data_IF_428941986016
#
_entry.id   IF_428941986016
#
_cell.length_a   1.000
_cell.length_b   1.000
_cell.length_c   1.000
_cell.angle_alpha   90.00
_cell.angle_beta   90.00
_cell.angle_gamma   90.00
#
_symmetry.space_group_name_H-M   'P 1'
#
loop_
_entity.id
_entity.type
_entity.pdbx_description
1 polymer ?
#
# COMPACT_ATOMS: atom_id res chain seq x y z
N UNK A 1 -42.46 -84.47 -6.83
CA UNK A 1 -42.57 -84.10 -8.59
C UNK A 1 -42.06 -82.33 -8.88
N UNK A 2 -41.75 -82.28 -9.93
CA UNK A 2 -40.87 -80.72 -10.24
C UNK A 2 -41.95 -79.50 -10.08
N UNK A 3 -41.18 -78.42 -9.91
CA UNK A 3 -42.25 -77.62 -9.92
C UNK A 3 -41.60 -76.05 -9.73
N UNK A 4 -40.36 -75.90 -10.47
CA UNK A 4 -39.26 -74.41 -10.75
C UNK A 4 -40.38 -73.66 -11.12
N UNK A 5 -40.76 -72.75 -10.56
CA UNK A 5 -41.30 -70.83 -11.27
C UNK A 5 -40.59 -70.20 -10.46
N UNK A 6 -39.01 -69.30 -11.67
CA UNK A 6 -38.87 -68.20 -11.04
C UNK A 6 -39.88 -66.89 -11.33
N UNK A 7 -39.56 -65.52 -10.54
CA UNK A 7 -40.08 -64.53 -10.27
C UNK A 7 -39.45 -63.59 -10.19
N UNK A 8 -38.42 -62.73 -10.80
CA UNK A 8 -37.40 -61.76 -10.64
C UNK A 8 -37.88 -60.50 -9.25
N UNK A 9 -36.93 -60.31 -8.66
CA UNK A 9 -36.71 -59.16 -7.65
C UNK A 9 -36.39 -58.09 -8.30
N UNK A 10 -37.19 -56.86 -8.84
CA UNK A 10 -36.91 -55.92 -9.79
C UNK A 10 -36.44 -55.38 -8.41
N UNK A 11 -34.71 -54.67 -8.42
CA UNK A 11 -34.02 -53.57 -7.90
C UNK A 11 -34.65 -52.79 -8.11
N UNK A 12 -34.99 -52.09 -6.71
CA UNK A 12 -35.44 -50.92 -6.47
C UNK A 12 -34.10 -49.98 -7.20
N UNK A 13 -34.41 -48.69 -8.17
CA UNK A 13 -33.21 -47.91 -9.04
C UNK A 13 -33.27 -46.94 -7.26
N UNK A 14 -32.41 -46.49 -6.75
CA UNK A 14 -32.18 -45.44 -6.02
C UNK A 14 -31.47 -44.62 -7.22
N UNK A 15 -32.78 -44.00 -7.70
CA UNK A 15 -32.00 -42.63 -8.40
C UNK A 15 -31.06 -41.58 -7.34
N UNK A 16 -29.71 -41.73 -7.53
CA UNK A 16 -28.62 -40.84 -6.89
C UNK A 16 -29.57 -39.70 -7.46
N UNK A 17 -29.75 -38.63 -6.41
CA UNK A 17 -30.56 -37.18 -6.91
C UNK A 17 -28.94 -36.43 -6.91
N UNK A 18 -28.65 -36.32 -8.41
CA UNK A 18 -27.57 -35.38 -8.46
C UNK A 18 -28.30 -34.40 -7.91
N UNK A 19 -27.59 -33.87 -6.71
CA UNK A 19 -27.21 -32.69 -6.10
C UNK A 19 -26.46 -31.60 -6.85
N UNK A 20 -27.18 -30.86 -7.65
CA UNK A 20 -27.25 -29.56 -8.72
C UNK A 20 -26.34 -28.64 -7.80
N UNK A 21 -25.18 -28.84 -7.78
CA UNK A 21 -23.95 -28.16 -7.14
C UNK A 21 -24.42 -26.74 -7.60
N UNK A 22 -24.84 -25.70 -7.29
CA UNK A 22 -24.96 -24.30 -7.45
C UNK A 22 -23.83 -23.74 -7.17
N UNK A 23 -23.01 -23.72 -7.44
CA UNK A 23 -21.23 -22.75 -7.46
C UNK A 23 -21.61 -21.57 -6.55
N UNK A 24 -21.52 -21.56 -5.55
CA UNK A 24 -21.77 -20.64 -5.30
C UNK A 24 -20.71 -20.01 -5.35
N UNK A 25 -20.82 -18.57 -6.44
CA UNK A 25 -19.32 -18.18 -6.88
C UNK A 25 -19.41 -16.95 -5.44
N UNK A 26 -18.28 -17.11 -4.93
CA UNK A 26 -18.13 -16.43 -3.87
C UNK A 26 -17.77 -15.45 -4.50
N UNK A 27 -18.65 -14.06 -4.04
CA UNK A 27 -18.76 -13.01 -4.48
C UNK A 27 -17.34 -12.28 -4.24
N UNK A 28 -16.19 -12.75 -4.27
CA UNK A 28 -15.05 -12.10 -4.00
C UNK A 28 -15.23 -10.59 -4.61
N UNK A 29 -14.70 -9.35 -3.52
CA UNK A 29 -14.53 -8.01 -4.75
C UNK A 29 -13.60 -8.41 -5.47
N UNK A 30 -13.45 -8.28 -7.31
CA UNK A 30 -12.53 -8.19 -7.75
C UNK A 30 -11.97 -7.07 -8.06
N UNK A 31 -10.52 -6.87 -7.25
CA UNK A 31 -10.14 -5.76 -7.71
C UNK A 31 -9.75 -5.26 -8.76
N UNK A 32 -9.89 -4.28 -9.79
CA UNK A 32 -9.60 -4.06 -11.21
C UNK A 32 -8.96 -3.21 -11.28
N UNK A 33 -7.49 -2.78 -11.69
CA UNK A 33 -7.34 -1.64 -12.04
C UNK A 33 -6.39 -1.92 -13.55
N UNK A 34 -5.99 -0.37 -14.33
CA UNK A 34 -5.40 -0.25 -15.70
C UNK A 34 -4.07 -1.07 -15.31
N UNK A 35 -3.19 -1.86 -14.50
CA UNK A 35 -2.58 -2.49 -14.37
C UNK A 35 -2.33 -3.16 -13.25
N UNK A 36 -2.24 -4.30 -13.58
CA UNK A 36 -1.94 -5.69 -13.19
C UNK A 36 -1.03 -5.69 -11.82
N UNK A 37 0.16 -4.88 -11.69
CA UNK A 37 0.52 -4.22 -10.29
C UNK A 37 -0.41 -3.51 -9.47
N UNK A 38 -1.43 -2.62 -10.07
CA UNK A 38 -2.52 -2.04 -8.94
C UNK A 38 -3.51 -2.92 -8.54
N UNK A 39 -4.01 -3.93 -9.44
CA UNK A 39 -4.65 -5.08 -9.10
C UNK A 39 -4.53 -5.90 -7.61
N UNK A 40 -3.36 -6.60 -7.99
CA UNK A 40 -2.81 -7.33 -7.18
C UNK A 40 -1.94 -6.54 -5.48
N UNK A 41 -1.76 -5.04 -6.14
CA UNK A 41 -1.84 -4.12 -4.99
C UNK A 41 -3.26 -4.48 -3.73
N UNK A 42 -3.38 -3.58 -4.28
CA UNK A 42 -5.37 -3.51 -4.16
C UNK A 42 -5.61 -4.75 -3.52
N UNK A 43 -5.98 -6.18 -3.66
CA UNK A 43 -5.60 -7.11 -3.57
C UNK A 43 -4.44 -7.70 -2.49
N UNK A 44 -4.02 -7.61 -2.37
CA UNK A 44 -2.66 -7.78 -1.35
C UNK A 44 -3.40 -6.70 0.46
N UNK A 45 -3.22 -5.56 0.07
CA UNK A 45 -3.46 -4.84 1.16
C UNK A 45 -4.91 -5.05 1.70
N UNK A 46 -6.13 -5.90 0.70
CA UNK A 46 -7.37 -6.21 1.72
C UNK A 46 -7.34 -7.29 2.07
N UNK A 47 -6.11 -8.43 1.49
CA UNK A 47 -6.16 -9.52 2.58
C UNK A 47 -5.39 -9.55 3.25
N UNK A 48 -4.58 -8.83 3.56
CA UNK A 48 -3.19 -9.03 4.81
C UNK A 48 -4.04 -7.69 5.66
N UNK A 49 -4.65 -6.61 5.71
CA UNK A 49 -5.77 -6.15 6.54
C UNK A 49 -6.39 -7.22 7.44
N UNK A 50 -7.25 -7.98 6.48
CA UNK A 50 -8.59 -8.98 7.16
C UNK A 50 -7.57 -9.80 7.56
N UNK A 51 -6.60 -10.43 7.31
CA UNK A 51 -5.63 -11.47 7.96
C UNK A 51 -5.03 -10.50 9.23
N UNK A 52 -4.66 -9.54 9.58
CA UNK A 52 -4.36 -9.48 10.61
C UNK A 52 -5.48 -8.58 11.51
N UNK A 53 -7.14 -8.57 11.56
CA UNK A 53 -7.79 -8.63 12.48
C UNK A 53 -8.15 -10.35 13.26
N UNK A 54 -7.69 -10.79 12.79
CA UNK A 54 -7.61 -12.50 13.87
C UNK A 54 -6.57 -12.69 14.33
N UNK A 55 -5.53 -12.08 14.10
CA UNK A 55 -4.27 -11.49 14.36
C UNK A 55 -4.37 -10.61 15.98
N UNK A 56 -4.09 -11.01 17.64
CA UNK A 56 -4.10 -10.29 18.83
C UNK A 56 -3.52 -9.46 18.90
N UNK A 57 -3.70 -8.57 18.98
CA UNK A 57 -2.97 -7.27 19.16
C UNK A 57 -2.00 -7.59 20.53
N UNK A 58 -0.57 -7.35 20.18
CA UNK A 58 0.35 -7.66 21.06
C UNK A 58 0.76 -6.18 22.14
N UNK A 59 1.12 -6.71 23.79
CA UNK A 59 1.06 -5.46 24.69
C UNK A 59 2.80 -4.80 23.73
N UNK A 60 3.44 -5.29 23.25
CA UNK A 60 4.71 -4.95 23.03
C UNK A 60 5.44 -5.96 22.06
N UNK A 61 5.93 -5.44 21.06
CA UNK A 61 6.80 -5.79 19.42
C UNK A 61 8.04 -6.47 20.21
N UNK A 62 8.01 -7.65 19.73
CA UNK A 62 9.61 -8.58 20.10
C UNK A 62 10.22 -8.04 18.74
N UNK A 63 11.63 -8.26 18.89
CA UNK A 63 12.74 -8.20 17.91
C UNK A 63 12.44 -9.35 16.51
N UNK A 64 11.46 -9.81 16.71
CA UNK A 64 11.20 -10.94 15.68
C UNK A 64 10.37 -10.12 14.40
N UNK A 65 9.55 -9.84 15.03
CA UNK A 65 8.52 -8.92 14.76
C UNK A 65 9.28 -7.81 13.45
N UNK A 66 10.13 -7.46 13.38
CA UNK A 66 11.17 -6.54 12.70
C UNK A 66 11.75 -7.52 11.83
N UNK A 67 11.71 -8.63 11.80
CA UNK A 67 12.05 -9.15 10.67
C UNK A 67 10.97 -10.34 10.35
N UNK A 68 10.12 -10.23 10.81
CA UNK A 68 8.59 -10.73 10.19
C UNK A 68 8.17 -10.55 8.67
N UNK A 69 7.31 -11.52 7.91
CA UNK A 69 6.68 -11.17 7.10
C UNK A 69 5.74 -12.18 6.82
N UNK A 70 4.72 -11.29 6.42
CA UNK A 70 3.62 -12.86 5.80
C UNK A 70 3.93 -12.85 4.18
N UNK A 71 3.56 -14.24 3.68
CA UNK A 71 3.93 -14.02 1.91
C UNK A 71 2.78 -14.88 1.42
N UNK A 72 1.93 -14.60 0.73
CA UNK A 72 1.03 -15.16 -0.37
C UNK A 72 1.04 -15.85 -1.57
N UNK A 73 1.48 -16.54 -2.51
CA UNK A 73 1.19 -17.05 -3.66
C UNK A 73 -0.03 -17.59 -4.09
N UNK A 74 -0.49 -16.65 -5.31
CA UNK A 74 -2.03 -17.54 -5.79
C UNK A 74 -1.91 -18.10 -6.89
N UNK A 75 -2.36 -19.39 -7.48
CA UNK A 75 -1.70 -19.79 -8.73
C UNK A 75 -3.66 -20.09 -9.04
N UNK A 76 -4.27 -19.32 -10.04
CA UNK A 76 -5.72 -18.95 -10.08
C UNK A 76 -5.57 -20.46 -11.37
N UNK A 77 -5.90 -21.46 -11.73
CA UNK A 77 -6.60 -22.16 -12.82
C UNK A 77 -7.62 -21.72 -13.27
N UNK A 78 -8.37 -21.40 -14.59
CA UNK A 78 -9.49 -21.00 -15.21
C UNK A 78 -10.76 -20.44 -14.06
N UNK A 79 -10.32 -19.98 -13.44
CA UNK A 79 -11.03 -18.55 -12.39
C UNK A 79 -11.23 -17.36 -12.57
N UNK A 80 -11.60 -16.83 -12.68
CA UNK A 80 -11.67 -14.97 -13.24
C UNK A 80 -11.66 -14.49 -14.57
N UNK A 81 -11.54 -16.10 -15.66
CA UNK A 81 -11.38 -15.99 -17.15
C UNK A 81 -12.28 -16.00 -18.20
N UNK A 82 -13.61 -15.23 -17.50
CA UNK A 82 -14.58 -15.04 -18.37
C UNK A 82 -14.98 -13.63 -18.33
N UNK A 83 -14.29 -12.83 -19.47
CA UNK A 83 -14.79 -11.92 -20.37
C UNK A 83 -13.76 -11.30 -21.94
N UNK A 84 -13.80 -12.80 -22.56
CA UNK A 84 -13.26 -12.33 -23.85
C UNK A 84 -14.01 -11.62 -24.41
N UNK A 85 -14.01 -10.35 -25.12
CA UNK A 85 -14.18 -9.78 -25.84
C UNK A 85 -14.00 -7.96 -25.74
N UNK A 86 -13.74 -7.80 -24.53
CA UNK A 86 -13.68 -6.55 -23.97
C UNK A 86 -12.38 -6.05 -22.75
N UNK A 87 -11.38 -5.94 -22.95
CA UNK A 87 -10.54 -5.46 -22.41
C UNK A 87 -10.17 -5.21 -20.68
N UNK A 88 -11.14 -6.34 -20.38
CA UNK A 88 -10.89 -5.88 -18.35
C UNK A 88 -10.53 -7.48 -17.65
N UNK A 89 -9.96 -8.00 -18.13
CA UNK A 89 -9.15 -8.79 -17.39
C UNK A 89 -7.64 -8.38 -16.31
N UNK A 90 -8.07 -7.95 -15.53
CA UNK A 90 -6.75 -7.23 -14.89
C UNK A 90 -6.07 -7.32 -14.06
N UNK A 91 -6.48 -9.21 -13.22
CA UNK A 91 -5.95 -9.63 -12.07
C UNK A 91 -5.49 -10.57 -12.99
N UNK A 92 -3.53 -10.46 -12.49
CA UNK A 92 -3.29 -12.00 -12.77
C UNK A 92 -3.66 -13.13 -12.07
N UNK A 93 -3.71 -14.59 -13.40
CA UNK A 93 -3.61 -15.10 -12.50
C UNK A 93 -2.53 -16.20 -11.94
N UNK A 94 -1.43 -16.04 -12.13
CA UNK A 94 -0.01 -15.96 -10.89
C UNK A 94 0.49 -14.81 -10.52
N UNK A 95 0.34 -14.62 -8.87
CA UNK A 95 1.26 -13.32 -7.99
C UNK A 95 1.23 -13.64 -6.66
N UNK A 96 2.56 -13.02 -6.04
CA UNK A 96 2.70 -13.19 -5.25
C UNK A 96 2.80 -11.74 -4.78
N UNK A 97 2.22 -11.72 -3.10
CA UNK A 97 2.06 -10.46 -2.33
C UNK A 97 3.00 -11.32 -0.86
N UNK A 98 4.03 -10.51 -0.67
CA UNK A 98 4.60 -10.32 0.34
C UNK A 98 4.45 -8.66 1.82
N UNK A 99 3.94 -8.93 2.31
CA UNK A 99 3.88 -8.09 3.64
C UNK A 99 5.57 -7.98 4.37
N UNK A 100 6.10 -6.99 4.48
CA UNK A 100 6.86 -6.90 5.75
C UNK A 100 6.31 -6.19 7.24
N UNK A 101 7.23 -7.05 8.35
CA UNK A 101 6.82 -6.63 9.81
C UNK A 101 5.51 -6.31 9.85
N UNK A 102 4.22 -7.08 9.50
CA UNK A 102 2.96 -6.69 9.59
C UNK A 102 2.37 -5.89 11.15
N UNK A 103 2.85 -6.57 12.12
CA UNK A 103 2.34 -6.32 12.98
C UNK A 103 3.59 -4.77 13.89
N UNK A 104 4.45 -4.86 13.25
CA UNK A 104 5.34 -3.09 13.12
C UNK A 104 4.27 -2.04 12.75
N UNK A 105 4.12 -2.46 11.35
CA UNK A 105 3.30 -1.42 10.61
C UNK A 105 1.76 -0.97 10.84
N UNK A 106 1.45 -2.13 11.80
CA UNK A 106 -0.02 -2.10 12.68
C UNK A 106 0.18 -0.89 13.69
N UNK A 107 0.98 -1.30 14.16
CA UNK A 107 1.09 -0.43 15.81
C UNK A 107 1.64 1.16 14.81
N UNK A 108 2.46 1.01 13.79
CA UNK A 108 2.69 2.53 13.45
C UNK A 108 1.46 3.04 13.08
N UNK A 109 0.82 2.37 12.37
CA UNK A 109 -0.52 3.13 12.08
C UNK A 109 -1.49 3.18 13.13
N UNK A 110 -1.83 2.71 14.23
CA UNK A 110 -2.42 3.27 15.21
C UNK A 110 -1.57 4.25 16.05
N UNK A 111 -0.14 4.29 16.20
CA UNK A 111 0.48 5.40 16.67
C UNK A 111 0.14 6.89 15.52
N UNK A 112 0.02 6.76 14.10
CA UNK A 112 -0.28 7.74 13.57
C UNK A 112 -2.10 8.51 13.16
N UNK A 113 -2.74 7.74 14.51
CA UNK A 113 -4.33 7.50 14.30
C UNK A 113 -4.95 6.85 13.17
N UNK A 114 -4.38 5.77 12.55
CA UNK A 114 -4.86 5.41 11.25
C UNK A 114 -5.60 4.32 11.73
N UNK A 115 -6.74 4.40 11.28
CA UNK A 115 -7.79 2.89 11.18
C UNK A 115 -7.04 2.02 10.34
N UNK A 116 -7.35 0.39 10.38
CA UNK A 116 -6.90 -0.76 9.78
C UNK A 116 -7.63 -0.42 8.21
N UNK A 117 -9.35 -0.09 8.94
CA UNK A 117 -9.95 0.09 7.87
C UNK A 117 -10.49 1.17 6.87
N UNK A 118 -10.25 2.43 7.52
CA UNK A 118 -10.06 3.50 6.79
C UNK A 118 -8.69 3.21 5.46
N UNK A 119 -7.55 2.69 6.52
CA UNK A 119 -6.35 2.93 5.58
C UNK A 119 -6.54 1.58 4.26
N UNK A 120 -7.24 0.52 4.54
CA UNK A 120 -8.14 -0.46 3.29
C UNK A 120 -8.63 0.27 2.42
N UNK A 121 -10.10 0.91 2.77
CA UNK A 121 -10.73 1.48 2.25
C UNK A 121 -10.04 2.47 1.11
N UNK A 122 -9.40 3.58 1.86
CA UNK A 122 -8.36 4.38 1.00
C UNK A 122 -7.74 3.43 -0.51
N UNK A 123 -7.39 2.67 0.03
CA UNK A 123 -6.00 1.92 -0.97
C UNK A 123 -7.21 1.01 -1.95
N UNK A 124 -7.98 0.65 -1.88
CA UNK A 124 -8.33 -0.63 -2.24
C UNK A 124 -10.18 -0.06 -3.04
N UNK A 125 -10.74 0.74 -2.40
CA UNK A 125 -11.88 1.17 -3.04
C UNK A 125 -12.23 1.98 -4.68
N UNK A 126 -10.72 2.71 -4.97
CA UNK A 126 -10.00 2.81 -6.71
C UNK A 126 -8.91 2.26 -6.45
N UNK A 127 -8.18 2.50 -7.63
CA UNK A 127 -7.00 1.95 -8.16
C UNK A 127 -6.45 3.91 -7.46
N UNK A 128 -4.88 3.82 -7.34
CA UNK A 128 -4.08 4.66 -6.93
C UNK A 128 -3.49 4.96 -8.30
N UNK A 129 -3.29 6.63 -8.24
CA UNK A 129 -3.21 7.53 -9.45
C UNK A 129 -1.78 7.60 -9.52
N UNK A 130 -1.05 7.15 -11.06
CA UNK A 130 0.52 7.56 -10.72
C UNK A 130 -0.03 9.48 -10.94
N UNK A 131 1.72 9.81 -10.11
CA UNK A 131 1.85 11.21 -10.04
C UNK A 131 3.52 11.21 -10.38
N UNK A 132 3.42 12.61 -10.84
CA UNK A 132 5.21 12.36 -11.14
C UNK A 132 5.88 12.91 -9.75
N UNK A 133 7.26 12.36 -10.01
CA UNK A 133 8.39 12.56 -9.43
C UNK A 133 8.90 13.24 -9.84
N UNK A 134 9.72 14.86 -9.40
CA UNK A 134 10.37 15.67 -9.67
C UNK A 134 12.00 14.94 -9.15
N UNK A 135 12.01 13.59 -8.90
CA UNK A 135 13.33 12.85 -7.93
C UNK A 135 14.13 12.61 -8.98
N UNK A 136 15.29 12.46 -8.63
CA UNK A 136 16.38 11.78 -9.90
C UNK A 136 16.12 10.46 -9.44
N UNK A 137 15.72 9.74 -8.55
CA UNK A 137 15.72 8.40 -8.24
C UNK A 137 15.18 7.22 -8.93
N UNK A 138 14.65 7.91 -10.01
CA UNK A 138 13.35 6.66 -11.43
C UNK A 138 11.97 5.88 -10.13
N UNK A 139 12.20 6.02 -9.13
CA UNK A 139 11.17 6.17 -8.13
C UNK A 139 9.56 6.01 -8.59
N UNK A 140 8.92 5.62 -9.16
CA UNK A 140 7.47 5.37 -9.40
C UNK A 140 6.28 6.59 -7.56
N UNK A 141 5.46 7.03 -8.18
CA UNK A 141 4.83 7.32 -6.90
C UNK A 141 3.60 6.98 -7.79
N UNK A 142 2.19 7.18 -6.58
CA UNK A 142 1.18 6.56 -7.00
C UNK A 142 0.09 7.20 -5.87
N UNK A 143 -0.90 8.16 -5.81
CA UNK A 143 -1.77 8.42 -5.17
C UNK A 143 -3.25 7.72 -4.40
N UNK A 144 -3.07 7.60 -3.46
CA UNK A 144 -4.48 7.09 -2.93
C UNK A 144 -5.52 7.73 -4.10
N UNK A 145 -6.80 7.18 -4.02
CA UNK A 145 -8.37 8.01 -4.73
C UNK A 145 -8.54 9.29 -3.88
N UNK A 146 -8.60 9.34 -2.38
CA UNK A 146 -9.10 10.30 -1.42
C UNK A 146 -7.70 10.78 -1.19
N UNK A 147 -6.47 11.15 -1.79
CA UNK A 147 -5.10 11.58 -1.48
C UNK A 147 -4.12 11.33 0.08
N UNK A 148 -5.31 10.47 0.96
CA UNK A 148 -4.67 10.30 2.07
C UNK A 148 -3.37 9.55 1.89
N UNK A 149 -2.56 8.86 1.10
CA UNK A 149 -1.38 7.94 1.05
C UNK A 149 -1.08 8.35 -0.30
N UNK A 150 0.42 8.11 -0.08
CA UNK A 150 1.23 8.01 -1.19
C UNK A 150 2.25 6.78 -0.93
N UNK A 151 1.76 5.96 -2.34
CA UNK A 151 2.88 4.66 -2.86
C UNK A 151 3.52 5.05 -3.67
N UNK A 152 5.12 4.13 -2.67
CA UNK A 152 6.00 4.88 -3.60
C UNK A 152 6.87 3.54 -3.97
N UNK A 153 7.56 3.46 -4.60
CA UNK A 153 8.32 2.21 -5.17
C UNK A 153 9.85 2.03 -4.70
N UNK A 154 10.38 1.03 -4.47
CA UNK A 154 11.45 1.16 -3.65
C UNK A 154 12.52 0.37 -4.49
N UNK A 155 13.58 0.59 -4.47
CA UNK A 155 14.62 -0.30 -4.79
C UNK A 155 14.85 -1.79 -3.84
N UNK A 156 15.64 -2.66 -4.06
CA UNK A 156 15.80 -3.94 -3.28
C UNK A 156 16.88 -3.44 -1.68
N UNK A 157 17.76 -2.51 -2.33
CA UNK A 157 18.64 -2.20 -1.12
C UNK A 157 18.39 -0.64 -0.27
N UNK A 158 17.05 0.02 -0.61
CA UNK A 158 15.85 0.91 0.04
C UNK A 158 15.29 -0.49 1.01
N UNK A 159 15.04 -1.16 0.39
CA UNK A 159 14.68 -2.36 1.81
C UNK A 159 15.44 -2.56 2.76
N UNK A 160 16.12 -3.42 2.06
CA UNK A 160 17.42 -3.42 3.34
C UNK A 160 17.70 -1.96 4.27
N UNK A 161 17.50 -0.97 3.77
CA UNK A 161 18.07 0.04 4.74
C UNK A 161 16.64 0.45 5.46
N UNK A 162 15.35 0.16 4.60
CA UNK A 162 14.12 0.19 5.46
C UNK A 162 13.79 -0.53 6.92
N UNK A 163 14.86 -1.98 6.29
CA UNK A 163 14.27 -2.84 7.55
C UNK A 163 15.45 -2.38 9.06
N UNK A 164 16.78 -1.45 8.30
CA UNK A 164 17.67 -1.58 9.67
C UNK A 164 16.82 -0.07 10.28
N UNK A 165 16.24 0.96 9.64
CA UNK A 165 15.77 2.25 10.16
C UNK A 165 14.90 2.18 11.12
N UNK A 166 14.05 1.06 10.44
CA UNK A 166 12.58 0.22 11.36
C UNK A 166 12.93 -0.13 13.00
N UNK A 167 13.87 -0.55 13.21
CA UNK A 167 14.14 -1.19 14.62
C UNK A 167 14.79 0.38 15.56
N UNK A 168 14.51 1.65 14.63
CA UNK A 168 15.00 2.74 15.48
C UNK A 168 13.87 3.87 15.61
N UNK A 169 13.38 3.82 13.89
CA UNK A 169 11.80 4.29 13.94
C UNK A 169 10.58 4.10 14.97
N UNK A 170 10.55 3.26 15.01
CA UNK A 170 9.31 2.72 15.44
C UNK A 170 9.67 3.41 17.28
N UNK A 171 10.99 2.98 18.03
CA UNK A 171 11.09 3.41 18.82
C UNK A 171 10.69 5.11 19.27
N UNK A 172 11.04 5.77 18.31
CA UNK A 172 11.10 7.07 17.93
C UNK A 172 9.31 7.79 17.82
N UNK A 173 9.19 7.41 16.89
CA UNK A 173 7.41 7.34 16.88
C UNK A 173 6.62 7.15 17.92
N UNK A 174 7.41 6.20 19.23
CA UNK A 174 6.64 5.60 20.37
C UNK A 174 6.94 7.35 20.90
N UNK A 175 8.27 7.52 21.63
CA UNK A 175 8.44 8.55 22.36
C UNK A 175 8.07 9.94 21.83
N UNK A 176 7.63 9.98 20.23
CA UNK A 176 7.29 11.34 20.13
C UNK A 176 6.18 11.23 20.00
N UNK A 177 5.47 10.44 20.47
CA UNK A 177 3.80 10.04 20.53
C UNK A 177 3.47 10.04 18.94
N UNK A 178 3.83 9.94 17.95
CA UNK A 178 3.59 10.39 16.40
C UNK A 178 3.75 11.54 15.94
N UNK A 179 4.29 12.33 16.83
CA UNK A 179 4.76 13.89 15.78
C UNK A 179 6.35 13.94 15.47
N UNK A 180 6.28 13.88 14.74
CA UNK A 180 7.27 14.24 13.57
C UNK A 180 7.11 14.57 12.16
N UNK A 181 7.93 15.44 11.65
CA UNK A 181 7.85 15.50 10.33
C UNK A 181 9.06 14.42 9.08
N UNK A 182 9.34 13.23 9.91
CA UNK A 182 9.44 12.26 9.29
C UNK A 182 8.71 11.24 8.45
N UNK A 183 8.52 10.69 7.44
CA UNK A 183 7.57 9.73 6.57
C UNK A 183 6.73 9.01 7.18
N UNK A 184 5.93 9.10 7.73
CA UNK A 184 4.86 8.32 8.36
C UNK A 184 4.69 6.70 6.98
N UNK A 185 5.76 5.77 7.82
CA UNK A 185 5.38 4.79 7.42
C UNK A 185 4.54 3.60 7.73
N UNK A 186 3.55 3.59 6.66
CA UNK A 186 2.20 2.51 7.45
C UNK A 186 2.55 1.46 6.65
N UNK A 187 3.50 0.85 5.82
CA UNK A 187 3.22 -0.58 5.23
C UNK A 187 4.78 -0.72 4.24
N UNK A 188 4.98 -1.87 4.35
CA UNK A 188 6.14 -2.47 3.10
C UNK A 188 5.92 -3.88 2.65
N UNK A 189 5.53 -3.68 1.10
CA UNK A 189 5.12 -4.73 0.16
C UNK A 189 6.07 -5.44 -0.68
N UNK A 190 5.78 -6.39 -1.18
CA UNK A 190 6.48 -6.77 -2.09
C UNK A 190 5.59 -7.60 -2.91
N UNK A 191 5.75 -7.51 -4.45
CA UNK A 191 4.66 -7.80 -5.43
C UNK A 191 5.60 -8.37 -6.47
N UNK A 192 5.16 -9.75 -6.68
CA UNK A 192 5.66 -10.44 -8.10
C UNK A 192 4.76 -10.90 -8.83
N UNK A 193 4.58 -10.10 -9.74
CA UNK A 193 3.51 -10.05 -11.26
C UNK A 193 4.15 -10.24 -12.10
N UNK A 194 4.05 -11.47 -12.94
CA UNK A 194 4.15 -11.99 -14.13
C UNK A 194 5.59 -11.90 -14.40
N UNK A 195 6.22 -12.42 -13.05
CA UNK A 195 7.89 -12.29 -13.23
C UNK A 195 8.94 -11.60 -12.02
N UNK A 196 8.47 -10.43 -12.73
CA UNK A 196 8.88 -9.17 -12.22
C UNK A 196 8.26 -9.01 -10.48
N UNK A 197 9.65 -8.50 -9.45
CA UNK A 197 9.22 -8.19 -8.46
C UNK A 197 9.19 -6.26 -8.25
N UNK A 198 8.25 -5.85 -7.23
CA UNK A 198 8.21 -4.20 -7.23
C UNK A 198 8.44 -4.35 -5.81
N UNK A 199 8.85 -3.77 -5.49
CA UNK A 199 8.87 -3.32 -3.71
C UNK A 199 8.41 -2.04 -3.44
N UNK A 200 7.18 -1.60 -2.80
CA UNK A 200 6.60 -1.00 -2.28
C UNK A 200 6.31 -0.12 -0.88
N UNK A 201 6.37 1.11 -0.59
CA UNK A 201 6.11 1.65 0.77
C UNK A 201 5.17 2.34 0.42
N UNK A 202 3.88 2.49 1.72
CA UNK A 202 2.93 3.35 2.08
C UNK A 202 3.26 4.57 3.06
N UNK A 203 2.74 5.51 2.53
CA UNK A 203 3.14 6.46 3.54
C UNK A 203 2.24 7.23 3.67
N UNK A 204 1.98 8.36 4.62
CA UNK A 204 0.92 9.37 5.01
C UNK A 204 1.27 10.60 3.52
N UNK A 205 0.26 11.45 2.83
CA UNK A 205 0.23 12.04 2.21
C UNK A 205 0.72 13.66 2.93
N UNK A 206 1.81 14.36 3.01
CA UNK A 206 2.01 14.66 3.21
C UNK A 206 1.24 16.71 3.15
N UNK A 207 0.56 16.56 1.79
CA UNK A 207 -0.46 17.24 1.43
C UNK A 207 -1.74 17.41 2.22
N UNK A 208 -2.73 18.20 2.12
CA UNK A 208 -4.10 17.90 2.87
C UNK A 208 -4.76 17.71 1.51
N UNK A 209 -5.82 16.32 1.64
CA UNK A 209 -6.83 15.91 0.41
C UNK A 209 -8.06 16.81 0.39
N UNK A 210 -8.28 18.14 1.13
CA UNK A 210 -9.05 18.83 0.91
C UNK A 210 -8.54 20.11 0.56
N UNK A 211 -7.21 20.58 0.63
CA UNK A 211 -7.41 21.63 0.44
C UNK A 211 -5.93 21.92 -0.74
N UNK A 212 -5.61 22.88 -1.34
CA UNK A 212 -5.09 22.81 -2.86
C UNK A 212 -3.97 23.61 -2.35
N UNK A 213 -2.84 22.66 -3.35
CA UNK A 213 -1.49 23.75 -2.58
C UNK A 213 -1.20 24.44 -4.20
N UNK A 214 -0.60 25.56 -3.78
CA UNK A 214 -0.93 26.52 -4.96
C UNK A 214 0.92 26.57 -5.18
N UNK A 215 1.64 26.32 -4.49
CA UNK A 215 3.57 26.42 -4.42
C UNK A 215 3.70 25.24 -4.06
N UNK A 216 5.07 24.73 -4.25
CA UNK A 216 5.66 23.42 -3.65
C UNK A 216 7.16 24.08 -3.63
N UNK A 217 8.13 23.84 -2.63
CA UNK A 217 9.37 23.46 -2.82
C UNK A 217 9.64 22.13 -2.18
N UNK A 218 10.68 22.00 -2.86
CA UNK A 218 12.15 20.43 -2.40
C UNK A 218 12.95 21.57 -1.77
N UNK A 219 12.94 21.40 -0.44
CA UNK A 219 14.57 22.30 0.43
C UNK A 219 15.48 21.78 1.01
N UNK A 220 16.34 21.88 0.85
CA UNK A 220 17.78 20.97 1.16
C UNK A 220 18.86 21.86 1.92
N UNK A 221 18.77 22.96 1.92
CA UNK A 221 19.73 24.18 2.34
C UNK A 221 21.10 23.96 1.81
N UNK A 222 21.34 23.32 0.72
CA UNK A 222 22.87 23.12 -0.14
C UNK A 222 22.40 24.64 -1.46
N UNK A 223 23.24 25.07 -2.02
CA UNK A 223 23.16 25.76 -3.54
C UNK A 223 22.80 25.29 -4.66
N UNK A 224 23.59 23.90 -4.50
CA UNK A 224 24.26 23.52 -6.06
C UNK A 224 23.33 22.75 -6.82
N UNK A 225 22.46 22.68 -7.91
CA UNK A 225 21.47 21.88 -8.30
C UNK A 225 20.52 22.38 -7.97
N UNK A 226 20.04 23.40 -7.00
CA UNK A 226 18.86 23.81 -6.35
C UNK A 226 18.12 24.69 -6.82
N UNK A 227 18.31 24.36 -8.32
CA UNK A 227 17.06 25.33 -9.45
C UNK A 227 15.53 24.55 -9.94
N UNK A 228 14.35 24.98 -9.69
CA UNK A 228 13.82 24.22 -10.59
C UNK A 228 14.69 24.07 -12.24
N UNK A 229 14.24 23.00 -13.00
CA UNK A 229 14.47 22.94 -14.28
C UNK A 229 13.50 23.60 -14.88
N UNK A 230 13.41 24.33 -16.48
CA UNK A 230 12.96 24.79 -17.35
C UNK A 230 11.76 23.70 -17.64
N UNK A 231 11.47 22.21 -17.60
CA UNK A 231 10.11 21.18 -17.75
C UNK A 231 10.15 21.08 -16.68
N UNK A 232 10.24 21.49 -15.31
CA UNK A 232 9.73 21.46 -14.23
C UNK A 232 8.72 22.90 -13.66
N UNK A 233 9.48 23.66 -14.08
CA UNK A 233 8.54 25.30 -14.43
C UNK A 233 6.80 25.32 -15.40
N UNK A 234 7.32 24.67 -16.21
CA UNK A 234 6.08 24.70 -17.01
C UNK A 234 5.53 23.64 -16.76
N UNK A 235 4.95 23.44 -15.78
CA UNK A 235 3.94 22.28 -14.74
C UNK A 235 3.00 23.81 -14.32
N UNK A 236 1.85 22.95 -14.07
CA UNK A 236 0.75 24.22 -13.69
C UNK A 236 1.02 24.26 -11.95
N UNK A 237 1.91 23.16 -11.28
CA UNK A 237 2.39 23.44 -9.99
C UNK A 237 3.72 23.11 -9.78
N UNK A 238 4.99 23.39 -10.20
CA UNK A 238 5.55 23.53 -10.24
C UNK A 238 6.73 23.23 -9.02
N UNK A 239 7.60 22.32 -8.98
CA UNK A 239 8.45 21.83 -7.54
C UNK A 239 9.59 22.93 -7.42
N UNK A 240 9.26 23.90 -6.72
CA UNK A 240 10.72 24.89 -6.62
C UNK A 240 11.44 24.68 -5.65
N UNK A 241 12.71 25.03 -5.88
CA UNK A 241 13.90 24.32 -4.96
C UNK A 241 14.17 25.32 -4.14
N UNK A 242 15.85 25.51 -3.43
CA UNK A 242 16.26 26.66 -2.84
C UNK A 242 16.90 27.60 -3.28
N UNK A 243 16.84 27.90 -4.32
CA UNK A 243 17.37 29.07 -5.18
C UNK A 243 16.48 30.03 -5.60
N UNK A 244 15.44 28.95 -6.22
CA UNK A 244 14.18 29.63 -6.17
C UNK A 244 13.24 30.46 -5.26
N UNK A 245 12.91 29.83 -4.02
CA UNK A 245 12.85 30.44 -2.65
C UNK A 245 13.35 31.47 -2.22
N UNK A 246 14.60 31.65 -2.40
CA UNK A 246 15.53 32.92 -2.07
C UNK A 246 15.26 33.61 -3.32
N UNK A 247 15.53 33.50 -4.58
CA UNK A 247 14.74 34.56 -5.77
C UNK A 247 13.80 35.10 -5.77
N UNK A 248 12.31 34.75 -5.03
CA UNK A 248 11.07 34.83 -5.18
C UNK A 248 10.97 35.45 -4.06
N UNK A 249 12.00 35.83 -3.03
CA UNK A 249 11.84 36.57 -1.94
C UNK A 249 10.45 35.79 -0.83
N UNK A 250 9.81 34.48 -1.20
CA UNK A 250 9.24 33.85 -0.42
C UNK A 250 9.46 33.68 0.80
N UNK A 251 8.33 34.17 2.02
CA UNK A 251 8.06 34.04 3.16
C UNK A 251 7.15 32.91 3.84
N UNK A 252 7.31 32.58 4.62
CA UNK A 252 6.06 31.46 5.16
C UNK A 252 5.77 31.97 6.83
N UNK A 253 4.45 32.33 6.86
CA UNK A 253 4.12 33.26 7.73
C UNK A 253 3.35 32.22 8.75
N UNK A 254 3.71 32.03 10.03
CA UNK A 254 3.19 30.81 10.55
C UNK A 254 2.36 31.39 12.16
N UNK A 255 2.97 32.18 12.26
CA UNK A 255 3.13 32.71 14.00
C UNK A 255 4.58 32.68 14.81
N UNK A 256 4.66 32.54 15.84
CA UNK A 256 5.43 32.56 16.91
C UNK A 256 4.89 30.89 17.34
N UNK A 257 4.12 30.81 18.03
CA UNK A 257 4.10 29.11 18.95
C UNK A 257 4.45 28.57 17.87
N UNK A 258 3.71 28.68 16.48
CA UNK A 258 3.62 27.10 15.38
C UNK A 258 5.27 27.06 15.29
N UNK A 259 6.11 27.82 15.08
CA UNK A 259 7.39 28.21 14.37
C UNK A 259 7.92 27.52 15.36
N UNK A 260 7.81 27.61 16.63
CA UNK A 260 8.52 27.02 17.78
C UNK A 260 8.45 25.55 17.97
N UNK A 261 7.07 24.97 17.80
CA UNK A 261 6.73 23.19 17.83
C UNK A 261 7.71 22.55 16.01
N UNK A 262 7.28 23.91 15.07
CA UNK A 262 7.66 23.05 14.06
C UNK A 262 9.30 23.01 14.39
N UNK A 263 10.19 24.42 14.41
CA UNK A 263 11.51 23.73 15.02
C UNK A 263 11.86 22.87 16.11
N UNK A 264 11.31 22.63 17.07
CA UNK A 264 11.48 21.53 18.18
C UNK A 264 11.47 20.39 17.10
N UNK A 265 10.14 19.64 16.49
CA UNK A 265 9.71 18.68 15.50
C UNK A 265 11.08 18.44 14.64
N UNK A 266 11.78 19.43 13.97
CA UNK A 266 12.71 19.17 13.22
C UNK A 266 14.06 19.36 13.50
N UNK A 267 14.26 19.77 14.54
CA UNK A 267 15.76 19.13 15.44
C UNK A 267 15.91 17.83 16.18
N UNK A 268 14.74 17.18 16.50
CA UNK A 268 14.12 16.40 16.77
C UNK A 268 14.41 15.22 15.72
N UNK A 269 13.67 15.77 14.60
CA UNK A 269 13.85 14.64 13.38
C UNK A 269 15.50 14.58 12.77
N UNK A 270 16.05 15.65 12.99
CA UNK A 270 17.60 15.91 12.09
C UNK A 270 18.44 15.03 12.98
N UNK A 271 18.25 15.40 14.47
CA UNK A 271 19.25 14.64 15.52
C UNK A 271 18.80 12.88 16.06
N UNK A 272 17.54 12.57 15.13
CA UNK A 272 17.43 11.19 15.09
C UNK A 272 18.12 11.14 13.36
#
# INVERSE_FOLDING_TARGET
MSGIVSGLTTKGSSRLKKKHFKPKHQKAKLFRANEPLLSVFMWGVNHTINGLTHVNIPVMLMPDDFKSYTKIKVDNHHFNKRASEINWENMPSHFKVKEYCPLVFRNLRERFGIDDVDYMNSLTKSQAIAVDSPGRSGAKFYQSYDRLFIIKTLLSEEVEQMHVLLKEYHPYVVERHGKTLLPQYLAMYRLTVEGAETYLVVIRNIFSSYLNVHVKYDLKGSTVDREASEKEREKNIPTLKDNDLVKDGTKVHVGTDAKERFLEMLTADVNF
#
